data_IF_515275043130
#
_entry.id   IF_515275043130
#
_cell.length_a   1.000
_cell.length_b   1.000
_cell.length_c   1.000
_cell.angle_alpha   90.00
_cell.angle_beta   90.00
_cell.angle_gamma   90.00
#
_symmetry.space_group_name_H-M   'P 1'
#
loop_
_entity.id
_entity.type
_entity.pdbx_description
1 polymer ?
#
# COMPACT_ATOMS: atom_id res chain seq x y z
N UNK A 1 14.91 -7.20 0.00
CA UNK A 1 14.83 -6.88 0.93
C UNK A 1 13.40 -7.79 1.09
N UNK A 2 13.99 -8.53 2.74
CA UNK A 2 13.01 -9.24 3.11
C UNK A 2 11.72 -8.73 4.51
N UNK A 3 10.80 -8.97 4.51
CA UNK A 3 9.85 -7.94 5.05
C UNK A 3 8.90 -8.78 6.06
N UNK A 4 8.99 -8.72 7.08
CA UNK A 4 7.72 -9.11 7.74
C UNK A 4 6.54 -8.31 7.45
N UNK A 5 5.07 -8.79 7.15
CA UNK A 5 4.27 -7.83 7.08
C UNK A 5 3.23 -8.65 8.45
N UNK A 6 2.82 -7.08 9.43
CA UNK A 6 2.15 -7.61 10.84
C UNK A 6 0.96 -6.52 10.21
N UNK A 7 -0.58 -7.89 10.77
CA UNK A 7 -1.72 -7.09 10.53
C UNK A 7 -1.76 -7.03 11.95
N UNK A 8 -1.97 -6.14 13.28
CA UNK A 8 -2.08 -6.72 14.92
C UNK A 8 -3.74 -6.58 15.39
N UNK A 9 -4.66 -5.69 14.27
CA UNK A 9 -5.35 -6.05 14.30
C UNK A 9 -6.67 -5.85 12.83
N UNK A 10 -7.71 -6.00 12.76
CA UNK A 10 -8.60 -5.59 11.50
C UNK A 10 -9.53 -4.09 12.01
N UNK A 11 -9.37 -3.68 13.29
CA UNK A 11 -9.95 -2.45 13.42
C UNK A 11 -9.34 -1.33 12.69
N UNK A 12 -10.55 -0.53 12.43
CA UNK A 12 -10.57 0.87 11.46
C UNK A 12 -11.18 2.07 11.99
N UNK A 13 -10.63 3.01 11.72
CA UNK A 13 -11.34 4.57 11.86
C UNK A 13 -12.19 4.87 10.40
N UNK A 14 -12.13 4.49 9.65
CA UNK A 14 -12.65 4.50 8.29
C UNK A 14 -13.31 3.01 7.82
N UNK A 15 -13.90 3.16 6.56
CA UNK A 15 -14.69 2.12 6.33
C UNK A 15 -15.46 2.40 4.48
N UNK A 16 -13.44 2.43 4.23
CA UNK A 16 -12.99 2.14 2.70
C UNK A 16 -13.93 1.58 1.64
N UNK A 17 -14.95 1.90 0.96
CA UNK A 17 -15.32 1.24 0.00
C UNK A 17 -14.87 -0.09 -0.86
N UNK A 18 -13.73 -0.35 -0.70
CA UNK A 18 -13.04 -0.92 -1.23
C UNK A 18 -11.81 -1.52 -0.46
N UNK A 19 -12.17 -1.72 0.94
CA UNK A 19 -11.00 -2.28 1.77
C UNK A 19 -11.24 -3.68 1.99
N UNK A 20 -10.58 -4.49 1.95
CA UNK A 20 -10.11 -5.98 1.85
C UNK A 20 -10.58 -6.48 3.20
N UNK A 21 -10.74 -5.83 4.33
CA UNK A 21 -10.73 -6.07 5.82
C UNK A 21 -11.90 -5.37 6.59
N UNK A 22 -12.66 -4.65 5.94
CA UNK A 22 -13.53 -4.16 7.12
C UNK A 22 -14.80 -4.63 6.97
N UNK A 23 -15.21 -5.65 6.31
CA UNK A 23 -16.66 -5.95 7.13
C UNK A 23 -16.16 -7.31 8.10
N UNK A 24 -14.69 -7.74 7.66
CA UNK A 24 -14.11 -9.30 8.77
C UNK A 24 -13.56 -8.23 9.66
N UNK A 25 -13.62 -7.01 10.13
CA UNK A 25 -13.27 -6.55 11.24
C UNK A 25 -13.35 -6.92 12.66
N UNK A 26 -14.74 -6.83 13.04
CA UNK A 26 -15.73 -7.61 14.21
C UNK A 26 -15.62 -8.66 14.14
N UNK A 27 -15.03 -9.77 13.03
CA UNK A 27 -14.77 -11.14 13.52
C UNK A 27 -13.40 -11.48 14.34
N UNK A 28 -12.82 -10.64 14.42
CA UNK A 28 -10.94 -10.70 14.65
C UNK A 28 -11.11 -9.73 16.32
N UNK A 29 -10.38 -10.59 16.96
CA UNK A 29 -9.94 -9.79 18.11
C UNK A 29 -8.31 -9.15 17.70
N UNK A 30 -7.65 -8.16 18.34
CA UNK A 30 -6.40 -7.64 18.42
C UNK A 30 -5.50 -8.92 18.82
N UNK A 31 -4.43 -9.28 17.84
CA UNK A 31 -3.59 -10.09 17.97
C UNK A 31 -2.90 -9.76 19.88
N UNK A 32 -2.59 -10.33 20.39
CA UNK A 32 -1.87 -10.48 21.59
C UNK A 32 -0.16 -10.04 21.19
N UNK A 33 0.01 -9.27 22.09
CA UNK A 33 1.60 -8.44 21.83
C UNK A 33 2.76 -9.33 22.04
N UNK A 34 2.45 -10.64 22.75
CA UNK A 34 3.39 -11.59 22.80
C UNK A 34 3.75 -12.50 21.61
N UNK A 35 2.40 -12.97 21.07
CA UNK A 35 2.45 -13.56 20.14
C UNK A 35 3.01 -12.40 18.76
N UNK A 36 3.19 -11.28 18.40
CA UNK A 36 3.34 -10.17 17.56
C UNK A 36 4.87 -10.48 18.02
N UNK A 37 5.79 -10.14 19.06
CA UNK A 37 6.92 -10.20 19.66
C UNK A 37 7.70 -11.66 19.43
N UNK A 38 6.77 -12.56 19.89
CA UNK A 38 7.44 -13.83 19.83
C UNK A 38 7.49 -14.29 17.80
N UNK A 39 6.81 -13.36 17.02
CA UNK A 39 6.36 -13.87 15.58
C UNK A 39 7.45 -13.25 14.87
N UNK A 40 7.88 -12.09 15.51
CA UNK A 40 9.55 -10.92 14.55
C UNK A 40 10.36 -12.10 15.21
N UNK A 41 10.78 -12.19 16.21
CA UNK A 41 11.79 -13.63 16.81
C UNK A 41 12.13 -14.77 15.48
N UNK A 42 10.92 -15.47 15.09
CA UNK A 42 10.32 -16.36 14.55
C UNK A 42 10.55 -15.92 12.94
N UNK A 43 10.70 -14.76 12.99
CA UNK A 43 10.81 -14.66 11.78
C UNK A 43 12.09 -14.13 11.00
N UNK A 44 12.81 -13.59 12.14
CA UNK A 44 14.12 -13.37 12.60
C UNK A 44 14.79 -14.61 12.25
N UNK A 45 14.51 -15.56 13.00
CA UNK A 45 15.51 -16.70 12.43
C UNK A 45 15.09 -17.42 11.43
N UNK A 46 14.12 -17.48 11.56
CA UNK A 46 13.99 -18.62 9.90
C UNK A 46 14.18 -17.57 8.60
N UNK A 47 14.07 -16.42 8.24
CA UNK A 47 14.05 -15.74 6.85
C UNK A 47 15.02 -14.34 6.88
N UNK A 48 15.67 -14.14 8.48
CA UNK A 48 16.44 -13.43 8.48
C UNK A 48 16.45 -12.03 7.46
N UNK A 49 14.55 -11.48 8.13
CA UNK A 49 14.36 -10.48 7.76
C UNK A 49 15.13 -8.98 8.01
N UNK A 50 14.77 -7.68 7.17
CA UNK A 50 15.65 -6.60 7.72
C UNK A 50 14.24 -5.46 8.12
N UNK A 51 13.08 -5.76 7.90
CA UNK A 51 11.67 -4.66 7.59
C UNK A 51 10.71 -5.57 8.55
N UNK A 52 10.14 -4.89 9.22
CA UNK A 52 8.65 -5.53 9.95
C UNK A 52 7.72 -4.32 8.89
N UNK A 53 6.44 -4.57 8.57
CA UNK A 53 5.78 -3.66 7.62
C UNK A 53 4.75 -3.74 8.31
N UNK A 54 3.81 -2.84 9.00
CA UNK A 54 3.07 -2.80 10.07
C UNK A 54 1.39 -2.27 9.48
N UNK A 55 0.41 -2.99 8.94
CA UNK A 55 -0.92 -2.69 8.97
C UNK A 55 -2.24 -3.90 9.19
N UNK A 56 -3.22 -3.83 8.50
CA UNK A 56 -4.07 -4.07 9.09
C UNK A 56 -5.15 -3.52 8.47
N UNK A 57 -5.97 -2.97 9.84
CA UNK A 57 -7.24 -1.99 9.54
C UNK A 57 -6.40 -0.80 9.74
N UNK A 58 -6.36 -0.01 10.91
CA UNK A 58 -5.68 0.83 11.60
C UNK A 58 -4.73 0.80 12.41
N UNK A 59 -3.22 0.81 12.27
CA UNK A 59 -2.43 0.35 13.11
C UNK A 59 -2.34 1.43 14.64
N UNK A 60 -2.76 2.58 14.08
CA UNK A 60 -2.79 3.42 15.54
C UNK A 60 -3.68 3.43 16.32
N UNK A 61 -4.89 2.01 16.18
CA UNK A 61 -5.61 2.04 16.87
C UNK A 61 -5.05 0.85 17.61
N UNK A 62 -4.24 0.21 17.31
CA UNK A 62 -3.70 -0.85 18.54
C UNK A 62 -2.89 -0.59 19.54
N UNK A 63 -3.15 -1.02 20.56
CA UNK A 63 -2.78 -0.14 22.06
C UNK A 63 -1.43 -0.24 21.91
N UNK A 64 -0.66 -1.48 21.57
CA UNK A 64 0.72 -1.91 22.06
C UNK A 64 1.71 -1.62 20.86
N UNK A 65 0.83 -0.51 19.70
CA UNK A 65 1.79 -0.32 18.51
C UNK A 65 3.07 0.31 18.93
N UNK A 66 3.44 0.72 19.88
CA UNK A 66 4.22 1.73 20.30
C UNK A 66 5.58 0.79 20.73
N UNK A 67 5.26 -0.23 21.68
CA UNK A 67 6.23 -2.05 22.16
C UNK A 67 6.47 -2.62 21.14
N UNK A 68 5.67 -2.81 19.69
CA UNK A 68 6.34 -3.61 18.69
C UNK A 68 6.84 -3.05 18.16
N UNK A 69 6.58 -1.43 17.91
CA UNK A 69 7.97 -0.41 16.73
C UNK A 69 8.92 -0.65 17.49
N UNK A 70 9.08 -0.49 18.62
CA UNK A 70 10.56 -0.28 19.46
C UNK A 70 11.17 -1.66 19.92
N UNK A 71 10.75 -2.83 19.79
CA UNK A 71 10.84 -4.11 20.32
C UNK A 71 11.75 -4.23 18.92
N UNK A 72 10.94 -4.33 17.59
CA UNK A 72 11.19 -4.36 15.99
C UNK A 72 12.74 -3.81 15.65
N UNK A 73 12.71 -2.19 16.52
CA UNK A 73 13.95 -1.39 16.37
C UNK A 73 15.35 -2.47 17.33
N UNK A 74 14.77 -2.53 18.45
CA UNK A 74 16.01 -3.01 19.12
C UNK A 74 16.13 -4.22 18.54
N UNK A 75 16.05 -5.11 17.65
CA UNK A 75 16.28 -5.94 17.23
C UNK A 75 16.79 -5.35 15.65
N UNK A 76 16.96 -4.39 15.29
CA UNK A 76 17.80 -3.70 14.29
C UNK A 76 16.85 -3.93 13.10
N UNK A 77 15.58 -4.26 13.10
CA UNK A 77 14.74 -3.85 12.40
C UNK A 77 14.40 -2.28 11.85
N UNK A 78 14.17 -2.38 10.00
CA UNK A 78 13.47 -1.30 9.41
C UNK A 78 11.85 -1.16 9.86
N UNK A 79 11.55 -0.49 9.93
CA UNK A 79 9.67 -0.24 10.52
C UNK A 79 9.01 0.52 8.94
N UNK A 80 8.02 0.12 8.49
CA UNK A 80 7.53 0.49 7.76
C UNK A 80 5.89 0.41 8.62
N UNK A 81 4.95 1.88 8.46
CA UNK A 81 3.63 1.35 8.86
C UNK A 81 3.00 2.17 7.59
N UNK A 82 1.85 1.58 7.59
CA UNK A 82 0.64 1.68 6.61
C UNK A 82 -0.35 2.28 7.11
N UNK A 83 -0.91 3.36 7.50
CA UNK A 83 -1.67 4.03 8.32
C UNK A 83 -2.91 5.71 7.38
N UNK A 84 -3.85 5.29 7.78
CA UNK A 84 -4.57 6.82 6.83
C UNK A 84 -4.45 7.80 7.88
N UNK A 85 -3.03 7.95 8.25
CA UNK A 85 -2.80 8.96 9.38
C UNK A 85 -3.97 10.00 9.96
N UNK A 86 -4.98 9.61 10.34
CA UNK A 86 -6.25 10.41 10.80
C UNK A 86 -5.20 11.41 12.79
N UNK A 87 -5.20 9.77 13.23
CA UNK A 87 -4.45 10.30 14.46
C UNK A 87 -3.42 11.27 14.74
N UNK A 88 -2.92 11.18 13.38
CA UNK A 88 -1.24 12.75 13.75
C UNK A 88 -1.96 13.40 13.37
N UNK A 89 -3.76 13.77 12.70
CA UNK A 89 -3.84 14.96 12.71
C UNK A 89 -4.48 16.22 14.06
N UNK A 90 -3.96 14.88 15.07
CA UNK A 90 -3.60 15.27 16.72
C UNK A 90 -2.40 16.12 16.66
N UNK A 91 -1.35 17.61 16.95
CA UNK A 91 -0.04 17.69 17.23
C UNK A 91 0.33 16.70 18.27
N UNK A 92 -0.49 17.01 19.69
CA UNK A 92 0.02 16.24 20.76
C UNK A 92 -0.13 14.97 20.62
N UNK A 93 -0.98 14.17 20.33
CA UNK A 93 -0.81 12.86 20.09
C UNK A 93 0.65 12.91 19.04
N UNK A 94 1.01 13.35 17.96
CA UNK A 94 1.81 13.08 17.29
C UNK A 94 3.26 13.15 17.79
N UNK A 95 3.48 14.22 18.70
CA UNK A 95 4.57 14.56 19.31
C UNK A 95 4.59 13.55 20.56
N UNK A 96 3.54 12.99 21.13
CA UNK A 96 3.83 11.85 22.33
C UNK A 96 4.33 11.33 21.33
N UNK A 97 3.73 10.75 20.37
CA UNK A 97 3.92 9.13 19.83
C UNK A 97 5.87 8.93 19.01
N UNK A 98 5.90 10.22 18.57
CA UNK A 98 7.05 10.52 18.58
C UNK A 98 8.32 10.21 19.58
N UNK A 99 7.96 11.12 20.43
CA UNK A 99 8.76 10.79 22.11
C UNK A 99 8.89 9.19 22.02
N UNK A 100 7.58 8.48 22.14
CA UNK A 100 7.87 7.16 22.26
C UNK A 100 8.76 6.21 21.72
N UNK A 101 8.66 6.72 20.24
CA UNK A 101 9.39 5.67 18.96
C UNK A 101 10.22 6.36 18.13
N UNK A 102 10.56 7.47 18.27
CA UNK A 102 11.17 8.01 17.52
C UNK A 102 10.36 8.42 15.99
N UNK A 103 11.43 9.05 15.54
CA UNK A 103 11.02 9.55 14.22
C UNK A 103 11.80 8.74 12.69
N UNK A 104 12.59 7.58 13.17
CA UNK A 104 13.44 6.51 12.33
C UNK A 104 12.06 5.58 11.49
N UNK A 105 11.13 5.74 11.31
CA UNK A 105 10.09 4.95 10.39
C UNK A 105 9.94 5.73 9.36
N UNK A 106 9.28 4.87 8.32
CA UNK A 106 8.29 4.97 6.95
C UNK A 106 7.02 4.89 7.05
N UNK A 107 6.25 6.02 7.32
CA UNK A 107 4.68 5.87 6.59
C UNK A 107 4.61 6.16 5.44
N UNK A 108 3.67 5.31 5.04
CA UNK A 108 2.55 5.13 3.86
C UNK A 108 1.05 5.77 4.07
N UNK A 109 1.00 6.53 3.68
CA UNK A 109 -0.79 7.05 3.55
C UNK A 109 -1.31 6.78 2.57
N UNK A 110 -2.73 6.58 2.13
CA UNK A 110 -3.43 6.22 0.66
C UNK A 110 -4.43 8.14 1.08
N UNK A 111 -4.20 8.47 -0.26
CA UNK A 111 -5.22 9.85 -0.89
C UNK A 111 -5.98 8.87 -1.48
N UNK A 112 -6.96 8.84 -1.72
CA UNK A 112 -8.03 8.54 -2.77
C UNK A 112 -8.73 9.53 -3.95
N UNK A 113 -8.21 10.68 -3.36
CA UNK A 113 -8.76 11.67 -4.62
C UNK A 113 -7.80 13.41 -3.93
N UNK A 114 -7.60 13.85 -4.62
CA UNK A 114 -7.43 15.28 -4.25
C UNK A 114 -8.58 16.16 -3.90
N UNK A 115 -9.78 15.56 -4.21
CA UNK A 115 -11.01 16.33 -3.97
C UNK A 115 -11.64 15.73 -2.67
N UNK A 116 -11.55 16.85 -1.54
CA UNK A 116 -11.92 16.43 -0.54
C UNK A 116 -13.01 15.03 -0.19
N UNK A 117 -14.49 16.08 -1.11
CA UNK A 117 -15.59 15.02 -0.47
C UNK A 117 -15.72 13.93 -1.85
N UNK A 118 -15.05 13.46 -2.44
CA UNK A 118 -14.65 12.58 -2.99
C UNK A 118 -13.87 11.79 -2.47
N UNK A 119 -12.50 11.66 -1.92
CA UNK A 119 -11.85 11.12 -0.41
C UNK A 119 -12.88 10.87 0.12
N UNK A 120 -13.01 11.81 1.19
CA UNK A 120 -14.74 11.43 2.02
C UNK A 120 -15.72 10.30 1.58
N UNK A 121 -15.95 10.22 0.70
CA UNK A 121 -17.10 9.58 0.07
C UNK A 121 -16.40 8.04 0.11
N UNK A 122 -15.19 7.76 -0.93
CA UNK A 122 -14.68 6.52 -0.39
C UNK A 122 -14.13 6.08 0.24
N UNK A 123 -13.84 6.56 1.51
CA UNK A 123 -13.48 6.47 2.83
C UNK A 123 -14.67 6.17 4.02
N UNK A 124 -15.79 6.68 3.26
CA UNK A 124 -16.73 6.89 3.43
C UNK A 124 -17.43 7.69 5.09
N UNK A 125 -16.13 8.42 5.52
CA UNK A 125 -16.12 9.27 6.97
C UNK A 125 -15.63 10.74 6.21
N UNK A 126 -16.69 11.45 6.93
CA UNK A 126 -16.70 12.83 6.95
C UNK A 126 -15.59 13.71 7.10
N UNK A 127 -14.45 14.39 6.64
CA UNK A 127 -13.60 15.36 7.28
C UNK A 127 -12.52 14.78 7.11
N UNK A 128 -12.10 13.20 6.38
CA UNK A 128 -11.01 12.57 6.57
C UNK A 128 -10.14 12.70 5.67
N UNK A 129 -10.38 13.37 4.66
CA UNK A 129 -9.16 14.18 3.64
C UNK A 129 -8.80 15.14 4.54
N UNK A 130 -8.99 16.29 5.03
CA UNK A 130 -8.66 17.26 6.11
C UNK A 130 -7.88 16.78 7.32
N UNK A 131 -8.10 15.74 7.98
CA UNK A 131 -7.35 14.91 8.58
C UNK A 131 -6.20 14.46 8.47
N UNK A 132 -6.15 13.49 7.57
CA UNK A 132 -5.09 12.71 6.69
C UNK A 132 -4.08 13.58 6.12
N UNK A 133 -4.63 14.78 5.37
CA UNK A 133 -3.40 15.96 5.24
C UNK A 133 -2.94 16.87 6.83
N UNK A 134 -3.68 17.12 7.19
CA UNK A 134 -3.15 18.04 8.30
C UNK A 134 -2.19 16.33 9.29
N UNK A 135 -2.58 15.52 9.31
CA UNK A 135 -1.87 14.36 10.26
C UNK A 135 -0.16 14.06 8.90
N UNK A 136 -0.38 13.97 8.22
CA UNK A 136 1.18 13.88 6.79
C UNK A 136 1.43 15.13 7.07
N UNK A 137 1.39 16.73 7.55
CA UNK A 137 1.37 17.58 7.46
C UNK A 137 2.40 17.64 9.10
N UNK A 138 1.93 17.12 10.02
CA UNK A 138 2.24 16.77 11.42
C UNK A 138 3.71 16.02 11.09
N UNK A 139 3.54 14.85 10.20
CA UNK A 139 4.64 13.92 10.47
C UNK A 139 5.81 14.18 9.89
N UNK A 140 5.76 15.21 8.92
CA UNK A 140 6.59 15.66 7.73
C UNK A 140 7.71 16.93 8.96
N UNK A 141 6.73 17.66 9.43
CA UNK A 141 7.30 18.75 10.29
C UNK A 141 8.11 18.12 11.51
N UNK A 142 8.02 16.51 11.70
CA UNK A 142 8.38 15.42 12.73
C UNK A 142 9.60 14.56 11.93
N UNK A 143 9.99 14.76 11.33
CA UNK A 143 10.92 14.58 10.63
C UNK A 143 11.10 12.92 9.92
N UNK A 144 10.12 12.43 9.68
CA UNK A 144 9.37 10.92 9.53
C UNK A 144 9.51 10.57 7.93
N UNK A 145 9.68 10.05 7.40
CA UNK A 145 9.91 9.50 5.87
C UNK A 145 8.12 9.61 5.46
N UNK A 146 7.77 10.04 4.70
CA UNK A 146 5.93 9.83 4.29
C UNK A 146 6.35 9.17 2.84
N UNK A 147 5.17 8.44 2.72
CA UNK A 147 5.22 7.96 0.78
C UNK A 147 3.55 8.39 1.23
N UNK A 148 3.14 9.43 0.08
CA UNK A 148 1.53 9.02 -0.59
C UNK A 148 1.25 7.72 -1.02
N UNK A 149 0.14 7.31 -1.07
CA UNK A 149 -0.05 6.06 -1.99
C UNK A 149 -1.45 6.77 -2.76
N UNK A 150 -1.57 6.10 -3.72
CA UNK A 150 -2.25 6.17 -4.77
C UNK A 150 -3.02 5.10 -5.17
N UNK A 151 -4.37 5.13 -4.78
CA UNK A 151 -4.78 3.14 -5.33
C UNK A 151 -5.43 3.83 -6.62
N UNK A 152 -5.33 3.06 -7.66
CA UNK A 152 -6.04 3.05 -9.14
C UNK A 152 -7.36 2.28 -8.80
N UNK A 153 -8.41 2.96 -9.18
CA UNK A 153 -9.75 2.29 -8.93
C UNK A 153 -10.83 2.60 -9.73
N UNK A 154 -12.22 2.12 -10.13
CA UNK A 154 -12.74 3.15 -10.73
C UNK A 154 -13.76 3.92 -10.36
N UNK A 155 -13.99 4.32 -9.07
CA UNK A 155 -14.03 5.43 -8.71
C UNK A 155 -13.38 6.80 -8.54
N UNK A 156 -12.11 7.23 -9.35
CA UNK A 156 -10.82 7.93 -9.11
C UNK A 156 -10.01 7.90 -10.08
N UNK A 157 -9.56 6.66 -10.60
CA UNK A 157 -8.99 6.73 -11.68
C UNK A 157 -8.67 8.22 -12.77
N UNK A 158 -9.90 8.82 -13.14
CA UNK A 158 -9.77 9.60 -14.15
C UNK A 158 -8.74 11.25 -13.31
N UNK A 159 -8.94 10.73 -12.09
CA UNK A 159 -8.48 11.95 -11.95
C UNK A 159 -6.20 11.85 -11.21
N UNK A 160 -6.41 10.73 -11.65
CA UNK A 160 -4.88 10.83 -11.62
C UNK A 160 -3.76 11.61 -11.70
N UNK A 161 -3.99 12.17 -13.02
CA UNK A 161 -3.25 13.22 -13.33
C UNK A 161 -3.67 14.13 -12.37
N UNK A 162 -4.80 14.76 -12.27
CA UNK A 162 -4.82 16.07 -11.23
C UNK A 162 -4.26 15.72 -9.75
N UNK A 163 -4.04 14.72 -9.23
CA UNK A 163 -3.80 13.85 -7.98
C UNK A 163 -2.43 14.55 -8.47
N UNK A 164 -1.69 14.32 -9.19
CA UNK A 164 -0.09 14.16 -8.92
C UNK A 164 0.08 15.24 -9.10
N UNK A 165 -0.63 16.71 -9.96
CA UNK A 165 -0.24 17.64 -10.01
C UNK A 165 -0.21 18.39 -8.57
N UNK A 166 -1.35 18.03 -7.84
CA UNK A 166 -2.04 18.23 -6.35
C UNK A 166 -0.81 17.88 -5.46
N UNK A 167 -0.12 16.63 -5.47
CA UNK A 167 0.83 15.96 -4.68
C UNK A 167 2.36 16.50 -5.06
N UNK A 168 2.20 17.28 -6.36
CA UNK A 168 3.58 18.15 -6.32
C UNK A 168 3.27 19.86 -5.72
N UNK A 169 2.04 20.10 -5.75
CA UNK A 169 1.79 21.34 -5.04
C UNK A 169 1.59 21.47 -3.54
N UNK A 170 1.58 20.10 -2.95
CA UNK A 170 0.84 20.25 -1.69
C UNK A 170 2.16 19.47 -0.38
N UNK A 171 3.24 18.79 -1.15
CA UNK A 171 4.53 18.37 -0.67
C UNK A 171 5.51 18.41 -0.84
N UNK A 172 6.91 18.43 -0.25
CA UNK A 172 7.79 18.51 -0.60
C UNK A 172 8.65 17.47 -1.33
N UNK A 173 9.14 17.83 -2.33
CA UNK A 173 9.71 16.45 -2.84
C UNK A 173 10.51 15.61 -2.69
N UNK A 174 10.71 15.62 -0.99
CA UNK A 174 11.12 14.36 -0.14
C UNK A 174 10.51 13.29 -0.02
N UNK A 175 8.98 13.65 -0.07
CA UNK A 175 8.03 12.84 -0.28
C UNK A 175 7.90 11.70 -0.97
N UNK A 176 7.57 10.82 -0.87
CA UNK A 176 7.57 9.74 -2.14
C UNK A 176 6.20 9.80 -2.69
N UNK A 177 6.06 9.00 -3.74
CA UNK A 177 4.47 8.90 -4.08
C UNK A 177 4.66 7.16 -5.04
N UNK A 178 3.71 6.56 -4.94
CA UNK A 178 3.48 5.10 -4.72
C UNK A 178 1.96 5.38 -5.90
N UNK A 179 1.91 4.62 -7.15
CA UNK A 179 0.61 4.30 -7.32
C UNK A 179 0.61 3.03 -7.31
N UNK A 180 -0.57 2.21 -7.35
CA UNK A 180 -0.68 1.20 -7.27
C UNK A 180 -2.28 0.77 -8.18
N UNK A 181 -2.43 -0.28 -8.66
CA UNK A 181 -3.88 -0.85 -8.89
C UNK A 181 -4.12 -1.92 -8.14
N UNK A 182 -5.75 -1.34 -8.19
CA UNK A 182 -6.31 -1.99 -7.25
C UNK A 182 -6.18 -3.72 -7.05
N UNK A 183 -6.31 -4.41 -5.66
CA UNK A 183 -6.69 -5.94 -5.79
C UNK A 183 -8.32 -6.16 -5.19
N UNK A 184 -8.89 -6.46 -6.42
CA UNK A 184 -10.07 -7.12 -6.15
C UNK A 184 -10.31 -8.08 -5.28
N UNK A 185 -10.40 -7.85 -4.13
CA UNK A 185 -10.63 -8.86 -3.20
C UNK A 185 -11.23 -8.30 -1.91
N UNK A 186 -12.32 -9.04 -1.21
CA UNK A 186 -13.16 -8.50 -0.09
C UNK A 186 -14.16 -7.84 -0.43
N UNK A 187 -14.16 -6.18 0.01
CA UNK A 187 -15.17 -5.55 -0.18
C UNK A 187 -14.86 -4.66 -1.76
N UNK A 188 -13.79 -4.57 -2.22
CA UNK A 188 -13.70 -4.11 -3.22
C UNK A 188 -13.90 -5.23 -4.70
N UNK A 189 -13.88 -6.42 -4.45
CA UNK A 189 -14.51 -7.51 -5.64
C UNK A 189 -16.41 -7.21 -5.32
N UNK A 190 -16.56 -7.31 -4.02
CA UNK A 190 -18.63 -7.15 -3.60
C UNK A 190 -18.93 -5.87 -4.38
N UNK A 191 -17.84 -4.87 -4.53
CA UNK A 191 -18.07 -3.19 -5.25
C UNK A 191 -18.28 -2.98 -6.29
N UNK A 192 -17.43 -4.23 -7.41
CA UNK A 192 -16.44 -4.11 -8.41
C UNK A 192 -17.25 -3.46 -9.45
N UNK A 193 -18.35 -3.60 -9.53
CA UNK A 193 -19.61 -2.56 -10.64
C UNK A 193 -18.69 -1.06 -10.24
N UNK A 194 -18.18 -0.38 -9.33
CA UNK A 194 -17.83 0.74 -9.14
C UNK A 194 -16.55 0.91 -8.78
N UNK A 195 -15.64 -0.36 -8.36
CA UNK A 195 -14.14 -0.15 -8.04
C UNK A 195 -13.21 -0.93 -9.28
N UNK A 196 -14.25 -2.15 -9.94
CA UNK A 196 -13.05 -2.47 -10.72
C UNK A 196 -13.01 -1.56 -12.32
N UNK A 197 -11.57 -1.22 -12.69
CA UNK A 197 -11.31 -0.39 -13.94
C UNK A 197 -10.31 -1.56 -14.32
N UNK A 198 -10.83 -1.76 -16.26
CA UNK A 198 -9.83 -2.17 -16.83
C UNK A 198 -8.37 -1.46 -16.77
N UNK A 199 -7.19 -1.73 -16.88
CA UNK A 199 -5.98 -1.13 -17.04
C UNK A 199 -6.25 -0.70 -19.03
N UNK A 200 -6.46 -1.51 -19.57
CA UNK A 200 -7.02 -0.38 -21.17
C UNK A 200 -7.59 0.75 -20.99
N UNK A 201 -8.48 1.14 -20.03
CA UNK A 201 -9.37 2.24 -19.56
C UNK A 201 -8.38 3.19 -18.76
N UNK A 202 -7.56 2.63 -17.56
CA UNK A 202 -7.07 3.27 -16.76
C UNK A 202 -5.74 3.84 -17.20
N UNK A 203 -5.16 3.48 -18.44
CA UNK A 203 -3.86 3.47 -19.09
C UNK A 203 -3.41 4.90 -19.70
N UNK A 204 -4.51 5.78 -20.57
CA UNK A 204 -4.39 6.60 -20.79
C UNK A 204 -4.02 7.93 -19.73
N UNK A 205 -4.64 7.94 -18.27
CA UNK A 205 -4.45 8.33 -16.98
C UNK A 205 -3.10 8.47 -16.10
N UNK A 206 -2.85 6.78 -16.26
CA UNK A 206 -1.52 6.70 -15.28
C UNK A 206 -0.22 6.95 -16.38
N UNK A 207 -0.74 7.08 -17.84
CA UNK A 207 0.35 7.78 -18.62
C UNK A 207 0.86 8.85 -18.69
N UNK A 208 -0.29 9.68 -18.75
CA UNK A 208 -0.94 11.50 -18.26
C UNK A 208 -0.24 12.05 -17.26
N UNK A 209 -0.33 11.29 -15.80
CA UNK A 209 0.37 11.11 -14.63
C UNK A 209 1.75 11.13 -14.93
N UNK A 210 2.14 9.67 -15.29
CA UNK A 210 3.62 10.06 -15.39
C UNK A 210 4.43 10.70 -16.31
N UNK A 211 3.60 11.21 -17.25
CA UNK A 211 4.07 12.43 -18.04
C UNK A 211 4.48 13.89 -17.54
N UNK A 212 3.49 13.88 -16.59
CA UNK A 212 3.71 15.18 -15.37
C UNK A 212 4.54 15.07 -14.42
N UNK A 213 5.15 13.46 -13.52
CA UNK A 213 6.17 13.53 -13.34
C UNK A 213 7.38 13.59 -13.94
N UNK A 214 7.42 13.25 -14.81
CA UNK A 214 8.66 13.46 -16.21
C UNK A 214 8.96 14.93 -16.36
N UNK A 215 7.89 15.90 -16.71
CA UNK A 215 8.01 16.87 -16.70
C UNK A 215 8.49 18.04 -15.54
N UNK A 216 8.04 17.38 -13.91
CA UNK A 216 8.52 18.25 -12.85
C UNK A 216 9.88 18.24 -12.64
N UNK A 217 10.33 16.51 -12.95
CA UNK A 217 11.67 16.57 -13.17
C UNK A 217 12.84 16.94 -13.77
N UNK A 218 11.88 17.13 -15.16
CA UNK A 218 12.84 17.83 -16.43
C UNK A 218 13.29 19.56 -15.30
N UNK A 219 12.28 19.61 -14.67
CA UNK A 219 12.04 21.13 -14.12
C UNK A 219 13.23 21.40 -12.87
N UNK A 220 13.97 20.09 -12.60
CA UNK A 220 15.12 20.26 -11.14
C UNK A 220 13.64 19.45 -10.01
N UNK A 221 12.63 19.07 -10.06
CA UNK A 221 11.53 18.92 -8.92
C UNK A 221 11.73 17.10 -9.02
N UNK A 222 12.70 16.28 -8.30
CA UNK A 222 13.04 15.00 -7.87
C UNK A 222 12.44 14.65 -6.55
N UNK A 223 11.37 13.41 -7.09
CA UNK A 223 10.14 12.93 -6.45
C UNK A 223 10.81 11.28 -6.96
N UNK A 224 11.02 10.44 -4.79
CA UNK A 224 10.55 9.23 -5.76
C UNK A 224 9.28 8.41 -5.60
N UNK A 225 8.84 8.22 -7.24
CA UNK A 225 7.77 7.93 -7.64
C UNK A 225 7.58 6.37 -8.41
N UNK A 226 6.75 5.14 -7.91
CA UNK A 226 6.95 3.71 -8.41
C UNK A 226 5.33 3.83 -8.85
N UNK A 227 5.15 2.97 -9.31
CA UNK A 227 4.10 2.09 -9.89
C UNK A 227 3.92 0.34 -9.56
N UNK A 228 2.82 0.34 -8.88
CA UNK A 228 3.06 -1.42 -8.30
C UNK A 228 2.07 -1.65 -9.23
N UNK A 229 1.93 -3.37 -9.64
CA UNK A 229 0.58 -4.30 -9.55
C UNK A 229 -0.11 -3.87 -11.13
N UNK A 230 1.13 -3.37 -12.24
CA UNK A 230 0.94 -3.03 -13.66
C UNK A 230 1.54 -3.89 -14.40
N UNK A 231 0.82 -4.69 -15.49
CA UNK A 231 2.14 -6.17 -16.30
C UNK A 231 2.43 -4.89 -17.20
N UNK A 232 3.88 -5.53 -17.62
CA UNK A 232 4.15 -4.50 -18.82
C UNK A 232 3.45 -4.14 -20.15
N UNK A 233 2.79 -5.20 -20.38
CA UNK A 233 2.07 -5.33 -21.48
C UNK A 233 0.80 -4.58 -21.57
N UNK A 234 0.50 -4.04 -20.38
CA UNK A 234 -1.13 -2.60 -20.32
C UNK A 234 -0.38 -1.47 -19.64
N UNK A 235 0.68 -1.09 -20.21
CA UNK A 235 1.24 0.58 -20.41
C UNK A 235 2.93 0.51 -21.68
N UNK A 236 2.98 1.86 -22.22
CA UNK A 236 4.18 1.93 -22.71
C UNK A 236 5.32 1.95 -22.34
N UNK A 237 6.55 0.63 -23.28
CA UNK A 237 8.07 0.71 -22.47
C UNK A 237 8.45 1.90 -22.37
N UNK A 238 7.93 2.86 -22.40
CA UNK A 238 8.80 4.23 -22.11
C UNK A 238 8.39 4.65 -20.96
N UNK A 239 7.70 3.99 -19.92
CA UNK A 239 7.27 4.07 -18.59
C UNK A 239 7.93 3.22 -18.28
N UNK A 240 8.14 1.92 -18.37
CA UNK A 240 8.51 1.03 -17.37
C UNK A 240 9.35 1.27 -16.92
N UNK A 241 10.16 2.59 -16.35
CA UNK A 241 11.12 2.94 -15.70
C UNK A 241 10.77 3.00 -14.33
N UNK A 242 9.26 3.17 -13.76
CA UNK A 242 8.59 3.74 -13.11
C UNK A 242 7.98 2.48 -12.41
N UNK A 243 7.92 1.20 -13.41
CA UNK A 243 7.28 -0.15 -12.47
C UNK A 243 8.14 -0.53 -11.68
N UNK A 244 7.12 -1.21 -10.56
CA UNK A 244 8.16 -1.67 -9.65
C UNK A 244 8.76 -2.64 -9.81
N UNK A 245 10.17 -3.55 -10.30
CA UNK A 245 10.08 -4.25 -10.30
C UNK A 245 10.98 -5.18 -8.92
N UNK A 246 10.05 -6.34 -9.25
CA UNK A 246 10.53 -7.36 -7.61
C UNK A 246 12.01 -8.68 -8.15
N UNK A 247 12.84 -8.30 -7.25
CA UNK A 247 13.73 -9.24 -7.09
C UNK A 247 13.59 -10.44 -6.69
N UNK A 248 14.22 -11.63 -7.13
CA UNK A 248 13.64 -12.93 -7.58
C UNK A 248 13.99 -13.60 -6.12
N UNK A 249 14.64 -12.74 -5.09
CA UNK A 249 14.58 -13.10 -3.34
C UNK A 249 13.77 -12.40 -2.53
N UNK A 250 12.85 -11.23 -2.98
CA UNK A 250 12.12 -10.51 -2.26
C UNK A 250 11.28 -11.31 -1.84
N UNK A 251 10.49 -11.68 -0.66
CA UNK A 251 9.62 -12.72 -0.13
C UNK A 251 8.87 -11.54 1.10
N UNK A 252 7.87 -12.15 1.30
CA UNK A 252 7.04 -10.94 2.32
C UNK A 252 6.43 -12.68 3.25
N UNK A 253 6.88 -12.19 4.28
CA UNK A 253 6.26 -13.35 5.52
C UNK A 253 5.21 -12.12 5.87
N UNK A 254 3.82 -12.78 6.20
CA UNK A 254 2.74 -12.55 6.39
C UNK A 254 2.31 -12.71 7.54
N UNK A 255 1.88 -12.34 8.81
CA UNK A 255 1.39 -12.91 9.80
C UNK A 255 -0.06 -12.57 9.73
N UNK A 256 -0.62 -13.75 9.51
CA UNK A 256 -2.37 -14.03 9.21
C UNK A 256 -2.97 -13.67 10.36
N UNK A 257 -4.01 -12.77 10.83
CA UNK A 257 -4.89 -13.29 12.06
C UNK A 257 -5.58 -14.32 11.66
N UNK A 258 -6.59 -14.82 13.05
CA UNK A 258 -6.92 -15.95 13.40
C UNK A 258 -8.42 -15.98 11.95
N UNK A 259 -8.98 -16.73 11.28
CA UNK A 259 -9.77 -17.01 10.52
C UNK A 259 -10.96 -17.52 11.77
N UNK A 260 -12.38 -17.52 11.03
CA UNK A 260 -13.16 -18.65 11.68
C UNK A 260 -13.09 -19.48 11.72
N UNK A 261 -11.97 -20.42 11.32
CA UNK A 261 -11.91 -21.83 10.45
C UNK A 261 -10.60 -22.23 11.50
N UNK A 262 -10.03 -21.06 12.23
CA UNK A 262 -8.51 -21.32 13.01
C UNK A 262 -8.70 -20.16 13.96
N UNK A 263 -8.31 -21.12 14.94
CA UNK A 263 -8.09 -20.10 16.26
C UNK A 263 -7.53 -19.29 16.60
N UNK A 264 -5.82 -19.74 15.47
CA UNK A 264 -4.30 -19.21 15.90
C UNK A 264 -4.13 -18.15 14.71
N UNK A 265 -3.38 -17.51 15.09
CA UNK A 265 -2.99 -16.83 13.75
C UNK A 265 -1.84 -18.25 13.02
N UNK A 266 -1.43 -17.47 11.51
CA UNK A 266 -1.17 -18.29 10.95
C UNK A 266 -0.25 -17.74 10.28
N UNK A 267 1.26 -18.39 9.55
CA UNK A 267 2.28 -17.38 8.78
C UNK A 267 2.01 -17.97 7.27
N UNK A 268 1.89 -16.64 6.64
CA UNK A 268 2.12 -17.29 5.20
C UNK A 268 3.44 -16.46 4.46
N UNK A 269 4.01 -17.12 3.66
CA UNK A 269 4.67 -16.59 2.67
C UNK A 269 4.56 -16.53 1.31
N UNK A 270 4.75 -15.16 1.26
CA UNK A 270 4.57 -15.10 -0.17
C UNK A 270 5.32 -14.33 -1.21
N UNK A 271 5.99 -15.52 -2.15
CA UNK A 271 6.85 -15.38 -3.45
C UNK A 271 6.45 -13.57 -4.08
N UNK A 272 6.85 -12.64 -3.62
CA UNK A 272 6.18 -11.27 -4.45
C UNK A 272 6.32 -11.51 -5.79
N UNK A 273 7.57 -12.28 -6.83
CA UNK A 273 7.16 -12.23 -7.89
C UNK A 273 6.24 -13.33 -8.15
N UNK A 274 6.23 -15.04 -7.74
CA UNK A 274 5.39 -15.88 -8.10
C UNK A 274 3.97 -15.60 -7.47
N UNK A 275 3.24 -14.85 -6.29
CA UNK A 275 2.37 -15.08 -5.74
C UNK A 275 1.51 -14.10 -6.40
N UNK A 276 2.00 -12.52 -7.06
CA UNK A 276 1.40 -11.22 -7.62
C UNK A 276 1.53 -11.14 -8.61
N UNK A 277 2.52 -12.27 -9.27
CA UNK A 277 2.39 -12.13 -10.70
C UNK A 277 2.10 -12.66 -11.81
N UNK A 278 3.28 -12.57 -12.73
CA UNK A 278 2.55 -12.92 -14.30
C UNK A 278 2.64 -14.35 -14.40
N UNK A 279 2.10 -15.45 -14.16
CA UNK A 279 2.25 -16.44 -14.28
C UNK A 279 0.74 -17.47 -14.83
N UNK A 280 0.02 -16.24 -15.75
CA UNK A 280 -1.19 -16.37 -16.43
C UNK A 280 -1.02 -16.92 -17.87
N UNK A 281 -2.15 -17.92 -18.43
CA UNK A 281 -1.57 -18.50 -19.71
C UNK A 281 -1.53 -17.55 -20.62
N UNK A 282 -1.60 -16.45 -20.93
CA UNK A 282 -1.08 -15.64 -21.89
C UNK A 282 0.44 -15.69 -21.67
N UNK A 283 0.68 -15.28 -20.35
CA UNK A 283 2.17 -14.69 -20.21
C UNK A 283 3.16 -15.69 -20.31
N UNK A 284 3.03 -16.84 -20.40
CA UNK A 284 3.42 -18.05 -20.78
C UNK A 284 4.68 -17.89 -22.06
N UNK A 285 4.18 -17.19 -22.98
CA UNK A 285 5.44 -17.15 -24.40
C UNK A 285 5.80 -15.71 -24.41
N UNK A 286 5.47 -14.64 -22.92
CA UNK A 286 5.51 -13.51 -23.32
C UNK A 286 7.15 -13.57 -23.02
N UNK A 287 8.20 -12.68 -24.41
CA UNK A 287 9.51 -12.54 -23.79
C UNK A 287 10.20 -11.70 -22.79
N UNK A 288 9.32 -10.84 -22.04
CA UNK A 288 9.51 -10.35 -20.89
C UNK A 288 8.84 -10.63 -19.62
N UNK A 289 8.24 -11.65 -19.68
CA UNK A 289 7.83 -12.36 -18.18
C UNK A 289 8.53 -12.09 -17.09
N UNK A 290 9.77 -12.46 -17.29
CA UNK A 290 10.74 -12.80 -16.72
C UNK A 290 11.19 -11.17 -15.33
N UNK A 291 11.20 -9.90 -16.58
CA UNK A 291 10.67 -8.29 -15.41
C UNK A 291 9.72 -8.00 -14.95
N UNK A 292 8.55 -8.93 -15.66
CA UNK A 292 6.97 -7.89 -15.87
C UNK A 292 6.81 -8.06 -14.05
N UNK A 293 6.23 -6.99 -13.52
CA UNK A 293 5.78 -7.02 -12.16
C UNK A 293 4.14 -8.00 -11.87
N UNK A 294 4.24 -7.91 -12.67
CA UNK A 294 2.57 -8.61 -12.98
C UNK A 294 1.44 -7.26 -12.49
N UNK A 295 0.12 -8.81 -11.98
CA UNK A 295 -0.73 -8.01 -11.21
C UNK A 295 -1.45 -9.08 -10.34
N UNK A 296 -2.21 -8.50 -9.04
CA UNK A 296 -2.86 -9.07 -8.34
C UNK A 296 -3.88 -10.09 -8.98
N UNK A 297 -3.48 -11.19 -8.27
CA UNK A 297 -4.01 -12.68 -8.83
C UNK A 297 -5.68 -12.08 -9.27
N UNK A 298 -6.63 -11.83 -7.69
CA UNK A 298 -7.96 -11.73 -7.77
C UNK A 298 -8.33 -10.80 -8.88
N UNK A 299 -7.40 -9.43 -9.46
CA UNK A 299 -7.61 -8.61 -10.18
C UNK A 299 -7.63 -9.18 -11.61
N UNK A 300 -6.65 -10.32 -12.29
CA UNK A 300 -6.49 -10.87 -13.17
C UNK A 300 -7.63 -11.84 -13.23
N UNK A 301 -7.96 -12.44 -12.09
CA UNK A 301 -9.06 -13.45 -12.97
C UNK A 301 -10.87 -13.05 -12.62
N UNK A 302 -10.97 -11.68 -12.07
CA UNK A 302 -11.75 -10.89 -12.70
C UNK A 302 -11.92 -10.45 -14.14
N UNK A 303 -10.84 -10.14 -14.83
CA UNK A 303 -10.89 -9.20 -15.52
C UNK A 303 -10.97 -10.37 -16.80
N UNK A 304 -10.22 -11.53 -16.26
CA UNK A 304 -9.78 -12.73 -17.72
C UNK A 304 -8.57 -12.12 -18.17
N UNK A 305 -8.02 -13.41 -19.30
CA UNK A 305 -6.93 -13.45 -19.79
C UNK A 305 -6.72 -12.55 -20.89
N UNK A 306 -8.31 -11.62 -21.71
CA UNK A 306 -8.11 -10.74 -22.17
C UNK A 306 -7.48 -9.39 -22.53
N UNK A 307 -7.11 -9.21 -20.91
CA UNK A 307 -6.77 -7.74 -20.21
C UNK A 307 -5.19 -8.22 -20.65
N UNK A 308 -4.30 -8.87 -20.96
CA UNK A 308 -3.08 -8.92 -20.98
C UNK A 308 -2.74 -9.07 -22.86
N UNK A 309 -1.96 -8.22 -23.05
CA UNK A 309 -1.52 -9.01 -24.66
C UNK A 309 0.55 -8.61 -24.22
N UNK A 310 0.59 -10.15 -24.69
CA UNK A 310 2.13 -10.67 -24.32
C UNK A 310 2.49 -9.88 -25.08
N UNK A 311 4.13 -9.67 -24.64
CA UNK A 311 5.43 -9.38 -25.90
C UNK A 311 5.82 -10.61 -26.47
N UNK A 312 5.28 -10.87 -27.92
CA UNK A 312 6.29 -11.94 -28.49
C UNK A 312 7.89 -11.67 -29.27
#
# INVERSE_FOLDING_TARGET
MRTLFLSPSYLCNESCVFCPCHKIARRYTPVPIDLILSSIDDAMLRNNIEMVLISGGEPLLYKDLPKVINYAKQCGLKIGILSNSLKFADENFTQDFIEIVGNDFELTTAFHSCISDEHDSITNIKGSFEKSLRGVHCLIKSGVKVTIKYVINGLSYMYLPLFVEWVYATFPDTVSFVICNIDLCGEALENSEMTAVPFKESKQYLEKALDIVIKYSENGRHRNVSVFNTPLCTIDPYYWKFLRKYESEETMDALLLPSADSASPSFVRYDLKGDGGANFAPCAECCVQEICPGTWRQTAEYFGDSMFNPFN
#
